data_IF_783533487801
#
_entry.id   IF_783533487801
#
_cell.length_a   1.000
_cell.length_b   1.000
_cell.length_c   1.000
_cell.angle_alpha   90.00
_cell.angle_beta   90.00
_cell.angle_gamma   90.00
#
_symmetry.space_group_name_H-M   'P 1'
#
loop_
_entity.id
_entity.type
_entity.pdbx_description
1 polymer ?
#
# COMPACT_ATOMS: atom_id res chain seq x y z
N UNK A 1 -20.31 -39.91 -50.85
CA UNK A 1 -18.94 -39.86 -50.19
C UNK A 1 -18.96 -38.65 -49.27
N UNK A 2 -18.46 -38.89 -48.01
CA UNK A 2 -18.43 -37.84 -46.89
C UNK A 2 -17.28 -37.41 -47.03
N UNK A 3 -16.61 -36.06 -47.39
CA UNK A 3 -15.77 -35.53 -46.97
C UNK A 3 -14.93 -35.67 -45.70
N UNK A 4 -13.87 -36.24 -45.49
CA UNK A 4 -13.15 -36.04 -43.83
C UNK A 4 -13.02 -35.20 -43.56
N UNK A 5 -14.03 -35.20 -42.34
CA UNK A 5 -13.75 -33.53 -41.51
C UNK A 5 -12.47 -33.63 -40.97
N UNK A 6 -11.85 -32.94 -41.06
CA UNK A 6 -10.39 -32.37 -40.83
C UNK A 6 -10.36 -32.12 -39.67
N UNK A 7 -9.92 -33.19 -38.64
CA UNK A 7 -9.65 -33.26 -37.15
C UNK A 7 -8.65 -31.72 -36.65
N UNK A 8 -9.80 -30.45 -36.05
CA UNK A 8 -9.08 -29.19 -36.28
C UNK A 8 -8.15 -29.94 -35.24
N UNK A 9 -6.82 -29.78 -34.94
CA UNK A 9 -5.84 -29.90 -34.33
C UNK A 9 -6.12 -29.16 -33.04
N UNK A 10 -6.36 -29.02 -31.77
CA UNK A 10 -6.79 -28.18 -30.83
C UNK A 10 -5.52 -27.38 -30.85
N UNK A 11 -5.89 -26.38 -31.44
CA UNK A 11 -4.80 -24.97 -30.97
C UNK A 11 -4.39 -24.80 -29.43
N UNK A 12 -3.66 -24.94 -28.63
CA UNK A 12 -3.18 -24.49 -27.23
C UNK A 12 -2.35 -23.54 -27.28
N UNK A 13 -2.68 -22.66 -26.17
CA UNK A 13 -1.86 -21.48 -25.67
C UNK A 13 -0.44 -21.79 -25.12
N UNK A 14 0.52 -20.80 -25.94
CA UNK A 14 1.23 -21.46 -25.76
C UNK A 14 2.61 -20.96 -24.33
N UNK A 15 1.35 -20.32 -23.94
CA UNK A 15 1.66 -19.50 -21.87
C UNK A 15 1.27 -20.36 -21.22
N UNK A 16 -0.16 -20.63 -21.16
CA UNK A 16 -0.61 -21.57 -20.05
C UNK A 16 -1.28 -23.37 -20.15
N UNK A 17 -0.78 -23.64 -21.26
CA UNK A 17 -0.71 -25.09 -22.42
C UNK A 17 -2.24 -25.74 -22.24
N UNK A 18 -3.44 -24.50 -21.67
CA UNK A 18 -4.75 -24.82 -21.97
C UNK A 18 -5.28 -24.57 -23.22
N UNK A 19 -6.71 -25.20 -24.01
CA UNK A 19 -7.33 -24.99 -24.77
C UNK A 19 -7.93 -23.39 -24.72
N UNK A 20 -8.45 -22.69 -25.61
CA UNK A 20 -9.26 -21.31 -25.38
C UNK A 20 -10.67 -22.07 -25.17
N UNK A 21 -11.35 -21.01 -24.61
CA UNK A 21 -12.53 -21.37 -24.65
C UNK A 21 -13.33 -21.26 -25.64
N UNK A 22 -12.56 -20.00 -26.92
CA UNK A 22 -13.17 -19.85 -28.02
C UNK A 22 -11.95 -19.66 -28.90
N UNK A 23 -11.85 -20.56 -30.00
CA UNK A 23 -10.67 -20.58 -30.60
C UNK A 23 -10.44 -18.94 -31.10
N UNK A 24 -11.43 -18.08 -31.66
CA UNK A 24 -11.34 -16.88 -31.54
C UNK A 24 -10.80 -15.28 -31.20
N UNK A 25 -10.46 -16.35 -29.91
CA UNK A 25 -9.94 -14.99 -28.72
C UNK A 25 -8.68 -15.07 -28.08
N UNK A 26 -7.82 -15.04 -29.16
CA UNK A 26 -6.36 -14.75 -28.90
C UNK A 26 -5.39 -14.04 -29.76
N UNK A 27 -4.43 -14.04 -29.53
CA UNK A 27 -3.41 -13.46 -30.48
C UNK A 27 -2.76 -14.77 -31.39
N UNK A 28 -2.72 -14.75 -32.33
CA UNK A 28 -1.88 -15.61 -32.92
C UNK A 28 -0.80 -15.47 -33.74
N UNK A 29 0.78 -15.45 -33.56
CA UNK A 29 2.06 -14.95 -34.34
C UNK A 29 2.43 -16.03 -34.76
N UNK A 30 2.58 -16.44 -35.84
CA UNK A 30 2.82 -17.23 -36.66
C UNK A 30 2.38 -18.57 -36.36
N UNK A 31 3.27 -20.19 -35.44
CA UNK A 31 3.05 -20.63 -35.08
C UNK A 31 2.71 -20.97 -34.06
N UNK A 32 3.03 -19.73 -33.37
CA UNK A 32 2.72 -19.45 -31.64
C UNK A 32 0.80 -18.89 -31.27
N UNK A 33 0.19 -19.62 -30.54
CA UNK A 33 -1.08 -19.17 -30.10
C UNK A 33 -0.69 -19.11 -28.84
N UNK A 34 -1.56 -17.60 -28.40
CA UNK A 34 -1.60 -17.07 -27.08
C UNK A 34 -2.96 -16.58 -26.90
N UNK A 35 -3.64 -17.27 -25.52
CA UNK A 35 -4.80 -16.93 -25.17
C UNK A 35 -5.41 -15.22 -24.69
N UNK A 36 -6.47 -14.87 -25.56
CA UNK A 36 -6.63 -13.30 -24.66
C UNK A 36 -6.05 -12.91 -23.10
N UNK A 37 -6.35 -14.11 -21.85
CA UNK A 37 -6.18 -14.27 -20.99
C UNK A 37 -4.76 -14.25 -20.59
N UNK A 38 -3.80 -14.61 -21.05
CA UNK A 38 -2.58 -15.10 -20.58
C UNK A 38 -1.95 -13.09 -21.49
N UNK A 39 -2.77 -12.86 -22.54
CA UNK A 39 -2.43 -11.73 -23.30
C UNK A 39 -2.24 -10.56 -22.27
N UNK A 40 -3.59 -10.35 -21.94
CA UNK A 40 -4.03 -9.30 -20.94
C UNK A 40 -3.15 -9.49 -19.58
N UNK A 41 -2.72 -10.69 -19.03
CA UNK A 41 -1.79 -10.82 -17.62
C UNK A 41 -0.62 -10.25 -18.05
N UNK A 42 -0.37 -11.06 -19.13
CA UNK A 42 1.46 -10.41 -19.67
C UNK A 42 1.44 -8.94 -20.00
N UNK A 43 0.69 -8.67 -20.71
CA UNK A 43 -0.02 -6.78 -20.64
C UNK A 43 0.16 -5.68 -19.62
N UNK A 44 -0.57 -6.64 -18.57
CA UNK A 44 -0.21 -6.06 -16.72
C UNK A 44 0.66 -6.45 -16.48
N UNK A 45 1.66 -7.15 -16.51
CA UNK A 45 3.28 -7.52 -15.76
C UNK A 45 3.87 -6.80 -16.53
N UNK A 46 4.33 -6.31 -17.65
CA UNK A 46 4.70 -5.64 -18.63
C UNK A 46 4.59 -4.17 -18.20
N UNK A 47 3.51 -3.76 -18.19
CA UNK A 47 2.92 -2.28 -17.63
C UNK A 47 3.10 -2.10 -16.33
N UNK A 48 3.79 -2.99 -15.07
CA UNK A 48 3.91 -2.52 -14.14
C UNK A 48 5.22 -2.84 -13.73
N UNK A 49 5.94 -3.18 -13.82
CA UNK A 49 7.15 -5.09 -13.64
C UNK A 49 8.07 -4.65 -15.46
N UNK A 50 7.36 -3.90 -16.22
CA UNK A 50 8.75 -4.05 -17.31
C UNK A 50 8.98 -4.89 -18.46
N UNK A 51 9.63 -5.14 -19.31
CA UNK A 51 10.32 -6.33 -19.72
C UNK A 51 11.22 -6.92 -19.14
N UNK A 52 11.08 -8.16 -18.90
CA UNK A 52 12.33 -9.68 -17.82
C UNK A 52 11.05 -9.29 -17.47
N UNK A 53 10.32 -9.04 -16.21
CA UNK A 53 9.55 -9.47 -14.89
C UNK A 53 9.47 -11.29 -15.23
N UNK A 54 9.17 -12.02 -15.94
CA UNK A 54 9.18 -13.39 -16.02
C UNK A 54 10.58 -13.84 -16.12
N UNK A 55 11.71 -13.05 -16.90
CA UNK A 55 12.58 -14.35 -17.21
C UNK A 55 12.90 -15.06 -16.57
N UNK A 56 13.52 -14.31 -15.38
CA UNK A 56 14.22 -15.46 -14.31
C UNK A 56 12.69 -16.42 -14.19
N UNK A 57 11.60 -16.58 -14.49
CA UNK A 57 10.73 -18.00 -14.45
C UNK A 57 11.36 -19.25 -15.60
N UNK A 58 11.69 -20.26 -14.84
CA UNK A 58 11.43 -21.40 -15.84
C UNK A 58 10.13 -21.72 -16.62
N UNK A 59 10.52 -22.19 -17.87
CA UNK A 59 9.32 -22.45 -18.81
C UNK A 59 7.95 -23.11 -17.58
N UNK A 60 7.96 -24.01 -17.22
CA UNK A 60 6.64 -24.89 -16.61
C UNK A 60 6.30 -23.63 -15.28
N UNK A 61 7.32 -23.00 -14.53
CA UNK A 61 6.83 -21.91 -13.95
C UNK A 61 6.03 -20.88 -14.20
N UNK A 62 6.60 -20.57 -16.02
CA UNK A 62 5.48 -19.22 -16.38
C UNK A 62 4.58 -19.85 -16.40
N UNK A 63 4.37 -21.19 -16.82
CA UNK A 63 2.98 -21.93 -17.00
C UNK A 63 2.11 -21.86 -16.35
N UNK A 64 2.58 -22.17 -15.44
CA UNK A 64 1.95 -22.31 -13.82
C UNK A 64 1.27 -21.13 -13.31
N UNK A 65 2.37 -19.73 -13.52
CA UNK A 65 1.81 -18.68 -13.11
C UNK A 65 1.15 -17.90 -14.12
N UNK A 66 0.98 -18.10 -15.25
CA UNK A 66 -0.22 -17.80 -16.52
C UNK A 66 -1.45 -19.04 -16.46
N UNK A 67 -1.37 -19.91 -15.94
CA UNK A 67 -2.70 -20.90 -15.50
C UNK A 67 -3.16 -20.50 -14.36
N UNK A 68 -2.66 -19.95 -13.18
CA UNK A 68 -3.53 -19.40 -11.95
C UNK A 68 -3.77 -18.57 -11.76
N UNK A 69 -3.33 -17.13 -12.74
CA UNK A 69 -3.22 -15.55 -12.90
C UNK A 69 -5.02 -15.71 -13.54
N UNK A 70 -5.33 -16.76 -14.60
CA UNK A 70 -6.47 -16.80 -14.94
C UNK A 70 -7.98 -16.62 -14.38
N UNK A 71 -7.70 -17.31 -12.70
CA UNK A 71 -8.41 -17.57 -12.13
C UNK A 71 -9.16 -17.00 -11.10
N UNK A 72 -7.85 -15.27 -11.25
CA UNK A 72 -8.68 -14.35 -10.80
C UNK A 72 -8.59 -13.18 -11.58
N UNK A 73 -9.34 -13.62 -12.49
CA UNK A 73 -10.31 -12.38 -13.24
C UNK A 73 -11.27 -12.21 -12.52
N UNK A 74 -12.34 -11.22 -12.36
CA UNK A 74 -12.91 -10.24 -11.78
C UNK A 74 -14.28 -9.55 -13.05
N UNK A 75 -15.17 -10.96 -13.40
CA UNK A 75 -15.76 -9.91 -14.53
C UNK A 75 -15.02 -9.37 -15.69
N UNK A 76 -14.29 -10.56 -16.25
CA UNK A 76 -13.15 -10.66 -17.23
C UNK A 76 -12.46 -9.85 -17.44
N UNK A 77 -12.06 -8.96 -16.21
CA UNK A 77 -10.79 -8.22 -15.95
C UNK A 77 -9.78 -8.96 -15.23
N UNK A 78 -8.62 -8.70 -15.47
CA UNK A 78 -7.58 -8.97 -14.69
C UNK A 78 -7.36 -7.79 -14.06
N UNK A 79 -7.48 -7.71 -12.23
CA UNK A 79 -6.59 -6.91 -11.72
C UNK A 79 -5.34 -7.07 -11.21
N UNK A 80 -4.30 -5.41 -10.89
CA UNK A 80 -3.15 -6.21 -11.09
C UNK A 80 -2.86 -6.64 -9.26
N UNK A 81 -3.49 -6.38 -8.02
CA UNK A 81 -3.67 -6.72 -6.72
C UNK A 81 -3.31 -8.26 -7.13
N UNK A 82 -4.32 -8.85 -8.02
CA UNK A 82 -4.36 -10.57 -8.02
C UNK A 82 -3.24 -11.27 -8.50
N UNK A 83 -2.72 -10.50 -9.79
CA UNK A 83 -1.38 -11.25 -10.62
C UNK A 83 -0.36 -10.64 -9.99
N UNK A 84 -0.34 -9.87 -8.86
CA UNK A 84 0.63 -10.02 -8.23
C UNK A 84 0.86 -10.80 -6.72
N UNK A 85 -0.32 -11.17 -6.84
CA UNK A 85 -0.31 -12.08 -5.79
C UNK A 85 0.09 -13.54 -6.13
N UNK A 86 -0.13 -13.52 -7.45
CA UNK A 86 -0.25 -15.32 -7.93
C UNK A 86 1.97 -14.82 -8.18
N UNK A 87 2.07 -13.62 -8.68
CA UNK A 87 3.65 -13.56 -8.54
C UNK A 87 4.43 -13.41 -7.95
N UNK A 88 4.00 -13.28 -6.61
CA UNK A 88 4.79 -13.05 -5.51
C UNK A 88 4.62 -14.77 -4.29
N UNK A 89 3.17 -15.37 -5.09
CA UNK A 89 3.59 -16.79 -4.25
C UNK A 89 4.63 -17.14 -5.16
N UNK A 90 4.62 -17.35 -6.59
CA UNK A 90 5.97 -18.21 -7.47
C UNK A 90 7.28 -17.82 -6.79
N UNK A 91 7.32 -16.26 -6.69
CA UNK A 91 9.02 -16.31 -5.99
C UNK A 91 8.95 -16.92 -4.94
N UNK A 92 8.39 -16.91 -3.90
CA UNK A 92 7.99 -17.40 -2.65
C UNK A 92 8.48 -18.92 -2.87
N UNK A 93 7.63 -19.42 -3.60
CA UNK A 93 7.89 -21.06 -3.71
C UNK A 93 9.27 -20.96 -4.60
N UNK A 94 9.65 -20.72 -5.32
CA UNK A 94 10.89 -20.87 -6.08
C UNK A 94 12.21 -20.11 -4.92
N UNK A 95 12.12 -19.48 -4.12
CA UNK A 95 13.29 -19.41 -3.31
C UNK A 95 12.72 -20.23 -2.07
N UNK A 96 11.93 -20.62 -2.06
CA UNK A 96 11.66 -21.48 -0.87
C UNK A 96 12.59 -22.86 -1.33
N UNK A 97 12.58 -23.66 -2.95
CA UNK A 97 12.92 -24.70 -3.39
C UNK A 97 14.25 -24.48 -3.33
N UNK A 98 14.89 -23.54 -3.92
CA UNK A 98 15.84 -22.48 -4.19
C UNK A 98 17.39 -23.10 -2.79
N UNK A 99 16.41 -21.91 -1.28
CA UNK A 99 16.74 -22.75 -0.27
C UNK A 99 17.20 -23.87 0.49
N UNK A 100 16.18 -24.60 0.18
CA UNK A 100 16.07 -25.92 0.27
C UNK A 100 17.43 -26.87 0.12
N UNK A 101 17.80 -26.31 -1.02
CA UNK A 101 19.03 -26.67 -1.70
C UNK A 101 20.48 -26.03 -0.93
N UNK A 102 20.47 -25.09 -0.15
CA UNK A 102 21.05 -24.11 0.60
C UNK A 102 21.11 -24.42 1.99
N UNK A 103 21.93 -25.91 2.25
CA UNK A 103 21.95 -25.89 3.41
C UNK A 103 23.31 -25.41 3.91
N UNK A 104 22.58 -24.63 5.19
CA UNK A 104 23.73 -23.86 6.39
C UNK A 104 24.16 -24.88 7.00
N UNK A 105 25.46 -24.64 7.24
CA UNK A 105 25.79 -25.90 8.32
C UNK A 105 26.51 -24.66 9.27
N UNK A 106 26.17 -24.92 10.90
CA UNK A 106 26.49 -24.73 11.93
C UNK A 106 27.51 -25.36 12.80
N UNK A 107 28.31 -24.98 13.19
CA UNK A 107 29.80 -25.44 14.19
C UNK A 107 29.55 -25.19 15.61
N UNK A 108 29.08 -26.16 16.28
CA UNK A 108 29.04 -25.85 17.64
C UNK A 108 29.76 -27.17 18.45
N UNK A 109 29.99 -27.48 19.78
CA UNK A 109 30.15 -28.03 20.55
C UNK A 109 29.05 -29.06 20.91
N UNK A 110 29.53 -30.17 20.80
CA UNK A 110 28.21 -31.63 20.66
C UNK A 110 27.51 -31.21 22.05
N UNK A 111 27.83 -30.98 23.39
CA UNK A 111 27.04 -30.26 24.15
C UNK A 111 25.87 -29.75 23.75
N UNK A 112 26.10 -28.84 22.94
CA UNK A 112 25.53 -27.72 22.64
C UNK A 112 24.13 -28.36 21.98
N UNK A 113 24.91 -29.08 20.83
CA UNK A 113 23.53 -29.67 20.05
C UNK A 113 22.37 -30.43 20.48
N UNK A 114 23.07 -31.36 21.71
CA UNK A 114 22.34 -32.40 22.36
C UNK A 114 21.32 -31.47 23.13
N UNK A 115 21.34 -30.15 23.59
CA UNK A 115 21.11 -29.52 24.13
C UNK A 115 19.50 -29.06 23.53
N UNK A 116 20.18 -28.70 22.33
CA UNK A 116 19.05 -28.46 21.27
C UNK A 116 18.33 -29.40 20.57
N UNK A 117 18.52 -30.49 21.15
CA UNK A 117 17.41 -31.80 20.83
C UNK A 117 17.81 -32.55 19.96
N UNK A 118 19.17 -32.23 19.25
CA UNK A 118 19.71 -33.38 18.20
C UNK A 118 20.22 -34.57 19.10
N UNK A 119 20.00 -35.76 18.42
CA UNK A 119 20.33 -37.16 19.28
C UNK A 119 21.87 -36.97 19.01
N UNK A 120 22.45 -37.74 19.82
CA UNK A 120 23.87 -38.36 19.72
C UNK A 120 24.48 -39.03 18.88
N UNK A 121 23.59 -39.69 17.73
CA UNK A 121 23.32 -41.14 17.14
C UNK A 121 23.44 -39.82 15.37
N UNK A 122 22.76 -39.05 15.26
CA UNK A 122 22.73 -37.92 14.44
C UNK A 122 24.13 -37.59 14.31
N UNK A 123 24.29 -36.89 15.41
CA UNK A 123 25.69 -36.38 15.43
C UNK A 123 27.10 -36.94 15.19
N UNK A 124 27.01 -38.27 15.33
CA UNK A 124 28.29 -39.20 14.98
C UNK A 124 28.33 -39.16 13.39
N UNK A 125 27.28 -38.68 12.43
CA UNK A 125 27.60 -38.98 11.03
C UNK A 125 27.51 -37.90 10.81
N UNK A 126 27.71 -36.43 11.40
CA UNK A 126 28.10 -35.20 11.27
C UNK A 126 29.73 -35.18 10.82
N UNK A 127 30.27 -33.78 9.80
CA UNK A 127 31.71 -33.70 10.09
C UNK A 127 32.63 -32.89 11.29
N UNK A 128 33.32 -33.07 11.97
CA UNK A 128 34.04 -33.14 13.23
C UNK A 128 35.21 -32.39 12.78
N UNK A 129 35.47 -31.39 13.86
CA UNK A 129 36.39 -30.72 13.31
C UNK A 129 37.13 -30.10 15.02
N UNK A 130 38.47 -30.49 15.59
CA UNK A 130 38.73 -29.51 16.81
C UNK A 130 39.63 -28.26 16.76
N UNK A 131 38.45 -27.62 17.80
CA UNK A 131 38.65 -26.45 17.61
C UNK A 131 39.76 -25.93 19.17
N UNK A 132 40.88 -25.22 19.24
CA UNK A 132 42.14 -25.45 19.76
C UNK A 132 41.45 -24.32 21.59
N UNK A 133 39.87 -23.69 21.45
CA UNK A 133 39.13 -22.81 22.02
C UNK A 133 38.52 -23.42 22.95
N UNK A 134 37.42 -24.38 21.84
CA UNK A 134 36.12 -24.92 22.24
C UNK A 134 36.21 -26.61 22.06
N UNK A 135 37.08 -27.36 21.75
CA UNK A 135 37.08 -28.75 21.71
C UNK A 135 36.66 -29.22 20.30
N UNK A 136 35.76 -30.51 20.74
CA UNK A 136 35.09 -31.00 19.35
C UNK A 136 34.20 -30.10 19.01
N UNK A 137 34.15 -30.02 18.22
CA UNK A 137 32.86 -29.28 17.23
C UNK A 137 32.53 -29.97 15.97
N UNK A 138 31.45 -30.07 15.77
CA UNK A 138 30.67 -30.73 15.15
C UNK A 138 29.48 -29.71 13.91
N UNK A 139 29.78 -30.09 12.82
CA UNK A 139 29.52 -29.45 11.60
C UNK A 139 27.96 -29.88 11.42
N UNK A 140 26.59 -29.21 12.07
CA UNK A 140 25.82 -29.84 11.89
C UNK A 140 24.57 -28.89 10.69
N UNK A 141 24.05 -29.95 9.32
CA UNK A 141 23.68 -28.98 8.59
C UNK A 141 22.09 -28.31 9.09
N UNK A 142 21.78 -27.20 8.62
CA UNK A 142 20.24 -26.53 9.47
C UNK A 142 19.60 -25.92 8.58
N UNK A 143 18.53 -26.39 8.12
CA UNK A 143 18.08 -25.94 7.18
C UNK A 143 16.96 -24.74 8.12
N UNK A 144 17.41 -23.22 8.01
CA UNK A 144 16.58 -22.33 8.61
C UNK A 144 16.27 -21.53 7.52
N UNK A 145 14.91 -21.85 7.56
CA UNK A 145 13.73 -21.01 6.20
C UNK A 145 12.93 -20.66 7.02
N UNK A 146 13.32 -18.91 7.58
CA UNK A 146 12.10 -18.15 7.65
C UNK A 146 11.25 -17.58 6.51
N UNK A 147 10.19 -18.54 6.65
CA UNK A 147 9.29 -18.19 5.48
C UNK A 147 9.21 -16.61 5.76
N UNK A 148 8.62 -16.43 6.80
CA UNK A 148 8.08 -14.67 6.97
C UNK A 148 9.46 -13.66 6.12
N UNK A 149 10.63 -14.09 6.55
CA UNK A 149 11.90 -13.35 6.04
C UNK A 149 12.20 -13.22 4.08
N UNK A 150 11.72 -14.24 4.08
CA UNK A 150 11.51 -14.82 2.19
C UNK A 150 10.51 -13.93 1.78
N UNK A 151 8.99 -14.26 2.39
CA UNK A 151 8.38 -13.06 2.18
C UNK A 151 8.20 -11.78 1.95
N UNK A 152 8.95 -11.65 2.78
CA UNK A 152 9.58 -10.11 3.52
C UNK A 152 10.41 -9.30 1.74
N UNK A 153 11.64 -10.25 1.80
CA UNK A 153 12.28 -10.33 0.78
C UNK A 153 11.54 -9.83 -0.40
N UNK A 154 10.47 -11.02 -0.92
CA UNK A 154 10.17 -10.68 -2.28
C UNK A 154 9.10 -9.77 -2.12
N UNK A 155 8.09 -9.63 -1.58
CA UNK A 155 7.36 -8.12 -1.65
C UNK A 155 8.57 -7.26 -1.77
N UNK A 156 9.88 -7.05 -0.83
CA UNK A 156 10.35 -5.58 -1.32
C UNK A 156 11.14 -5.72 -2.75
N UNK A 157 11.29 -6.64 -3.67
CA UNK A 157 12.35 -6.76 -4.54
C UNK A 157 11.04 -6.31 -5.42
N UNK A 158 9.67 -7.01 -5.30
CA UNK A 158 8.39 -6.58 -6.57
C UNK A 158 8.54 -5.15 -5.91
N UNK A 159 8.25 -4.22 -5.31
CA UNK A 159 8.02 -3.27 -5.18
C UNK A 159 8.69 -2.40 -5.22
N UNK A 160 10.00 -2.82 -5.21
CA UNK A 160 11.11 -1.82 -5.53
C UNK A 160 11.25 -1.38 -7.65
N UNK A 161 11.13 -2.91 -8.18
CA UNK A 161 11.03 -3.19 -9.39
C UNK A 161 9.73 -2.17 -9.85
N UNK A 162 8.55 -2.27 -8.94
CA UNK A 162 7.62 -1.33 -9.35
C UNK A 162 7.52 -0.08 -9.37
N UNK A 163 8.49 0.71 -8.26
CA UNK A 163 8.99 2.10 -7.89
C UNK A 163 9.62 2.26 -8.99
N UNK A 164 10.67 1.66 -9.20
CA UNK A 164 11.53 2.32 -10.66
C UNK A 164 11.54 2.46 -11.36
N UNK A 165 10.24 1.96 -12.22
CA UNK A 165 9.60 1.75 -13.22
C UNK A 165 8.29 2.63 -12.99
N UNK A 166 7.64 3.24 -12.20
CA UNK A 166 7.16 4.32 -11.79
C UNK A 166 7.85 5.86 -12.48
N UNK A 167 9.01 5.54 -11.23
CA UNK A 167 10.02 6.91 -11.51
C UNK A 167 10.45 6.66 -12.80
N UNK A 168 10.82 5.68 -13.51
CA UNK A 168 11.17 5.68 -15.29
C UNK A 168 10.50 6.65 -15.96
N UNK A 169 8.81 6.46 -15.42
CA UNK A 169 7.96 6.89 -16.51
C UNK A 169 7.67 8.22 -16.18
N UNK A 170 7.40 8.92 -15.33
CA UNK A 170 7.63 10.12 -14.46
C UNK A 170 8.60 10.60 -15.12
N UNK A 171 10.19 10.30 -14.91
CA UNK A 171 11.53 11.57 -15.58
C UNK A 171 11.03 10.97 -16.92
N UNK A 172 10.31 10.07 -17.87
CA UNK A 172 10.39 9.89 -19.09
C UNK A 172 9.39 11.35 -19.99
N UNK A 173 8.12 11.39 -18.78
CA UNK A 173 7.23 12.18 -18.61
C UNK A 173 7.38 13.47 -18.79
N UNK A 174 8.58 14.29 -18.03
CA UNK A 174 9.25 15.38 -17.60
C UNK A 174 9.97 16.02 -19.10
N UNK A 175 10.91 14.67 -18.92
CA UNK A 175 12.04 14.96 -20.11
C UNK A 175 10.89 15.49 -21.22
N UNK A 176 10.12 14.88 -21.59
CA UNK A 176 8.74 14.88 -23.41
C UNK A 176 8.47 16.40 -23.24
N UNK A 177 7.92 16.42 -21.54
CA UNK A 177 7.15 18.01 -21.66
C UNK A 177 8.42 18.82 -21.51
N UNK A 178 9.56 18.62 -21.00
CA UNK A 178 10.79 19.61 -21.35
C UNK A 178 11.05 20.12 -23.12
N UNK A 179 10.91 18.89 -23.60
CA UNK A 179 11.51 19.28 -25.01
C UNK A 179 10.17 19.78 -25.81
N UNK A 180 9.28 19.48 -25.74
CA UNK A 180 8.24 20.41 -26.16
C UNK A 180 7.64 21.62 -25.71
N UNK A 181 8.55 22.36 -25.22
CA UNK A 181 8.90 23.67 -25.09
C UNK A 181 7.75 24.43 -24.43
N UNK A 182 6.77 23.56 -24.28
CA UNK A 182 5.91 24.28 -22.59
C UNK A 182 6.90 24.38 -21.48
N UNK A 183 7.31 25.49 -20.96
CA UNK A 183 7.67 25.89 -19.92
C UNK A 183 6.41 26.35 -18.52
N UNK A 184 5.84 24.99 -17.91
CA UNK A 184 5.16 24.92 -17.21
C UNK A 184 5.50 23.37 -16.39
N UNK A 185 5.71 23.98 -15.23
CA UNK A 185 6.07 23.43 -14.01
C UNK A 185 4.74 22.26 -14.06
N UNK A 186 5.25 20.49 -14.23
CA UNK A 186 4.17 19.88 -14.07
C UNK A 186 3.86 19.94 -12.84
N UNK A 187 2.72 20.11 -12.52
CA UNK A 187 2.07 19.96 -11.44
C UNK A 187 1.66 18.16 -11.70
N UNK A 188 2.46 17.46 -10.44
CA UNK A 188 3.09 16.20 -10.04
C UNK A 188 1.34 15.44 -10.75
N UNK A 189 1.29 14.82 -11.83
CA UNK A 189 0.38 13.76 -12.25
C UNK A 189 0.04 12.79 -11.09
N UNK A 190 -0.54 12.95 -10.08
CA UNK A 190 -0.81 12.31 -8.97
C UNK A 190 -1.33 11.03 -9.37
N UNK A 191 -0.56 9.64 -9.50
CA UNK A 191 -0.59 8.43 -9.76
C UNK A 191 -1.88 7.94 -8.73
N UNK A 192 -3.05 7.59 -9.48
CA UNK A 192 -4.24 7.52 -8.81
C UNK A 192 -3.83 6.04 -7.61
N UNK A 193 -3.72 6.06 -6.26
CA UNK A 193 -3.46 4.60 -5.30
C UNK A 193 -4.68 3.70 -5.71
N UNK A 194 -4.73 2.61 -6.72
CA UNK A 194 -5.58 1.81 -6.75
C UNK A 194 -5.46 0.71 -5.62
N UNK A 195 -6.20 0.57 -4.81
CA UNK A 195 -5.83 -0.52 -3.64
C UNK A 195 -7.20 -0.45 -3.61
N UNK A 196 -7.81 -1.53 -4.20
CA UNK A 196 -9.63 -1.99 -3.54
C UNK A 196 -9.47 -3.55 -3.60
N UNK A 197 -9.83 -4.03 -2.13
CA UNK A 197 -9.84 -5.37 -2.04
C UNK A 197 -10.85 -5.26 -1.25
N UNK A 198 -12.09 -6.23 -0.49
CA UNK A 198 -12.59 -6.59 -1.88
C UNK A 198 -14.20 -6.16 -0.68
N UNK A 199 -15.49 -7.14 -1.71
CA UNK A 199 -16.59 -7.24 -1.35
C UNK A 199 -17.08 -8.31 -2.29
N UNK A 200 -17.27 -9.89 -0.89
CA UNK A 200 -17.74 -10.92 -1.77
C UNK A 200 -19.58 -10.90 -2.30
N UNK A 201 -19.44 -11.62 -3.46
CA UNK A 201 -20.64 -12.70 -3.59
C UNK A 201 -22.19 -12.14 -4.35
N UNK A 202 -22.37 -12.75 -5.14
CA UNK A 202 -22.86 -13.83 -5.48
C UNK A 202 -23.48 -14.26 -7.38
N UNK A 203 -23.76 -15.57 -7.07
CA UNK A 203 -23.55 -16.11 -8.13
C UNK A 203 -25.33 -15.96 -9.02
N UNK A 204 -25.10 -15.90 -10.54
CA UNK A 204 -25.68 -16.71 -11.21
C UNK A 204 -25.73 -17.22 -12.46
N UNK A 205 -26.25 -18.22 -12.75
CA UNK A 205 -25.94 -19.12 -13.84
C UNK A 205 -27.18 -18.37 -15.20
N UNK A 206 -26.13 -19.13 -16.33
CA UNK A 206 -26.85 -18.88 -17.59
C UNK A 206 -26.52 -19.51 -18.66
N UNK A 207 -26.72 -20.97 -19.14
CA UNK A 207 -27.75 -21.53 -19.57
C UNK A 207 -28.20 -20.89 -20.77
N UNK A 208 -28.47 -21.41 -22.11
CA UNK A 208 -28.11 -21.21 -23.22
C UNK A 208 -29.97 -20.79 -23.55
N UNK A 209 -29.74 -19.71 -24.57
CA UNK A 209 -30.41 -19.01 -25.37
C UNK A 209 -31.33 -20.46 -26.30
N UNK A 210 -32.64 -20.60 -26.30
CA UNK A 210 -33.44 -20.23 -27.26
C UNK A 210 -34.32 -19.13 -27.78
N UNK A 211 -34.35 -19.10 -28.98
CA UNK A 211 -35.00 -17.82 -29.91
C UNK A 211 -36.73 -17.89 -29.79
N UNK A 212 -37.66 -16.99 -29.74
CA UNK A 212 -38.47 -16.65 -30.49
C UNK A 212 -39.56 -16.42 -29.38
N UNK A 213 -40.30 -14.72 -30.06
CA UNK A 213 -41.93 -14.95 -29.60
C UNK A 213 -42.46 -14.71 -28.40
N UNK A 214 -42.81 -13.65 -27.87
CA UNK A 214 -44.06 -12.49 -27.49
C UNK A 214 -43.39 -11.60 -26.87
N UNK A 215 -44.23 -10.15 -27.53
CA UNK A 215 -44.37 -8.77 -26.95
C UNK A 215 -45.26 -8.73 -26.01
N UNK A 216 -44.71 -8.24 -24.42
CA UNK A 216 -46.27 -7.56 -23.84
C UNK A 216 -45.61 -6.59 -23.95
N UNK A 217 -46.35 -5.81 -24.40
CA UNK A 217 -46.36 -4.10 -24.16
C UNK A 217 -46.41 -3.37 -22.71
N UNK A 218 -45.81 -3.41 -21.51
CA UNK A 218 -45.68 -2.85 -20.49
C UNK A 218 -44.17 -2.14 -20.09
N UNK A 219 -43.97 -1.16 -20.40
CA UNK A 219 -42.97 0.07 -20.22
C UNK A 219 -42.44 0.57 -18.80
N UNK A 220 -43.34 -0.03 -17.67
CA UNK A 220 -42.92 0.28 -16.60
C UNK A 220 -41.93 -0.66 -15.64
N UNK A 221 -41.72 -1.92 -16.12
CA UNK A 221 -40.81 -2.83 -15.66
C UNK A 221 -39.51 -3.00 -16.13
N UNK A 222 -39.07 -1.99 -17.15
CA UNK A 222 -37.99 -2.09 -17.59
C UNK A 222 -37.59 -0.78 -17.23
N UNK A 223 -38.11 0.34 -16.71
CA UNK A 223 -37.95 1.51 -16.03
C UNK A 223 -37.38 1.34 -14.86
N UNK A 224 -38.25 0.18 -13.99
CA UNK A 224 -37.55 0.03 -12.23
C UNK A 224 -36.39 -0.64 -12.48
N UNK A 225 -35.99 -1.46 -13.49
CA UNK A 225 -34.77 -2.13 -13.23
C UNK A 225 -33.29 -1.51 -13.88
N UNK A 226 -33.98 -0.29 -14.37
CA UNK A 226 -32.58 0.74 -14.91
C UNK A 226 -32.62 1.50 -13.45
N UNK A 227 -33.69 2.18 -13.07
CA UNK A 227 -33.62 2.81 -12.30
C UNK A 227 -32.84 2.40 -10.80
N UNK A 228 -33.03 1.02 -10.00
CA UNK A 228 -32.24 -0.35 -9.46
C UNK A 228 -30.84 0.19 -9.75
N UNK A 229 -30.43 -0.40 -11.31
CA UNK A 229 -29.01 -0.34 -11.28
C UNK A 229 -28.49 1.11 -11.28
N UNK A 230 -29.18 1.71 -11.61
CA UNK A 230 -28.37 3.46 -11.66
C UNK A 230 -27.98 3.85 -9.87
N UNK A 231 -29.18 3.14 -8.88
CA UNK A 231 -29.04 3.63 -7.43
C UNK A 231 -27.92 2.57 -6.88
N UNK A 232 -28.19 1.05 -7.31
CA UNK A 232 -26.61 0.73 -6.84
C UNK A 232 -25.49 0.97 -7.45
N UNK A 233 -25.12 1.60 -8.46
CA UNK A 233 -23.94 2.00 -8.90
C UNK A 233 -23.31 3.33 -8.28
N UNK A 234 -24.73 4.40 -7.84
CA UNK A 234 -24.48 5.33 -7.00
C UNK A 234 -24.11 5.31 -5.79
N UNK A 235 -24.80 3.75 -4.93
CA UNK A 235 -24.29 3.62 -3.68
C UNK A 235 -23.28 2.92 -3.74
N UNK A 236 -22.66 2.48 -4.60
CA UNK A 236 -21.45 1.66 -4.55
C UNK A 236 -20.10 3.35 -5.27
N UNK A 237 -20.41 3.95 -6.00
CA UNK A 237 -19.65 5.20 -5.85
C UNK A 237 -19.27 5.50 -4.39
N UNK A 238 -20.69 6.12 -3.93
CA UNK A 238 -20.72 6.63 -2.50
C UNK A 238 -20.10 5.91 -1.56
N UNK A 239 -20.00 4.34 -1.60
CA UNK A 239 -19.46 3.81 -0.66
C UNK A 239 -17.61 3.73 -0.80
N UNK A 240 -17.32 3.51 -2.19
CA UNK A 240 -16.14 3.69 -2.60
C UNK A 240 -15.43 5.07 -1.73
N UNK A 241 -16.03 6.32 -2.19
CA UNK A 241 -15.65 7.61 -2.11
C UNK A 241 -15.29 7.88 -0.39
N UNK A 242 -16.60 7.44 0.48
CA UNK A 242 -16.54 6.78 2.11
C UNK A 242 -15.29 6.18 2.33
N UNK A 243 -15.55 5.76 1.90
CA UNK A 243 -14.14 4.13 2.43
C UNK A 243 -12.55 5.31 2.37
N UNK A 244 -12.42 5.84 1.24
CA UNK A 244 -10.84 6.69 0.97
C UNK A 244 -11.32 8.18 2.00
N UNK A 245 -12.25 8.54 2.03
CA UNK A 245 -12.08 9.84 2.91
C UNK A 245 -11.89 9.94 4.55
N UNK A 246 -12.69 8.89 4.98
CA UNK A 246 -12.71 8.24 6.62
C UNK A 246 -11.47 8.30 7.49
N UNK A 247 -10.55 7.89 6.84
CA UNK A 247 -9.03 7.42 7.31
C UNK A 247 -8.52 9.11 7.51
N UNK A 248 -8.33 9.85 6.44
CA UNK A 248 -7.71 11.16 6.21
C UNK A 248 -8.33 12.72 7.06
N UNK A 249 -9.97 12.10 6.91
CA UNK A 249 -10.71 12.98 7.86
C UNK A 249 -10.47 12.74 9.19
N UNK A 250 -10.46 11.19 9.83
CA UNK A 250 -9.55 11.26 11.00
C UNK A 250 -8.01 11.84 11.72
N UNK A 251 -7.47 11.74 10.66
CA UNK A 251 -6.24 12.27 10.89
C UNK A 251 -6.11 13.66 11.24
N UNK A 252 -7.19 14.41 9.66
CA UNK A 252 -7.18 16.02 9.97
C UNK A 252 -7.39 15.94 11.39
N UNK A 253 -8.95 15.60 11.77
CA UNK A 253 -9.35 16.13 12.97
C UNK A 253 -8.54 15.82 14.43
N UNK A 254 -8.01 14.86 14.43
CA UNK A 254 -6.56 14.88 15.30
C UNK A 254 -5.73 15.64 15.97
N UNK A 255 -5.40 16.14 14.23
CA UNK A 255 -3.89 17.24 13.96
C UNK A 255 -4.64 18.39 14.41
N UNK A 256 -5.87 18.58 14.27
CA UNK A 256 -6.51 20.06 14.71
C UNK A 256 -6.65 19.71 16.44
N UNK A 257 -7.16 18.74 17.18
CA UNK A 257 -7.24 18.64 18.05
C UNK A 257 -5.67 18.80 19.37
N UNK A 258 -4.92 18.29 18.48
CA UNK A 258 -3.59 18.50 19.24
C UNK A 258 -3.02 19.98 18.89
N UNK A 259 -3.10 20.86 17.50
CA UNK A 259 -3.12 21.79 17.66
C UNK A 259 -3.80 23.01 18.30
N UNK A 260 -5.28 22.69 18.54
CA UNK A 260 -6.45 23.76 19.48
C UNK A 260 -5.68 23.67 20.98
N UNK A 261 -5.49 22.38 21.25
CA UNK A 261 -5.13 22.66 22.69
C UNK A 261 -3.50 23.27 22.84
N UNK A 262 -2.37 23.68 21.98
CA UNK A 262 -1.47 23.87 22.17
C UNK A 262 -1.78 25.56 21.72
N UNK A 263 -2.34 26.10 20.99
CA UNK A 263 -2.85 27.12 20.52
C UNK A 263 -3.22 27.82 21.93
N UNK A 264 -4.46 27.27 22.01
CA UNK A 264 -5.25 27.89 23.64
C UNK A 264 -4.33 28.31 24.76
N UNK A 265 -2.97 27.23 25.06
CA UNK A 265 -1.77 27.33 26.08
C UNK A 265 -1.32 28.94 26.03
N UNK A 266 -1.15 28.97 24.37
CA UNK A 266 -0.47 30.49 24.25
C UNK A 266 -0.88 31.58 24.07
N UNK A 267 -2.72 31.49 24.43
CA UNK A 267 -3.42 32.70 24.19
C UNK A 267 -3.73 33.08 23.01
N UNK A 268 -3.71 32.13 21.86
CA UNK A 268 -4.21 32.53 20.00
C UNK A 268 -5.38 32.38 19.70
N UNK A 269 -6.32 32.82 20.24
CA UNK A 269 -7.43 32.90 20.01
C UNK A 269 -8.16 32.86 18.55
N UNK A 270 -7.42 33.79 17.83
CA UNK A 270 -8.26 33.89 16.97
C UNK A 270 -7.20 32.66 15.20
N UNK A 271 -6.14 32.48 15.67
CA UNK A 271 -5.87 31.30 15.19
C UNK A 271 -6.78 29.94 15.34
N UNK A 272 -6.55 29.70 16.50
CA UNK A 272 -7.88 28.59 17.15
C UNK A 272 -9.08 28.54 15.95
N UNK A 273 -9.99 30.12 16.37
CA UNK A 273 -10.74 29.95 15.57
C UNK A 273 -10.91 29.54 14.03
N UNK A 274 -9.88 29.70 13.45
CA UNK A 274 -9.92 29.42 12.13
C UNK A 274 -9.97 27.73 12.05
N UNK A 275 -9.18 27.13 12.82
CA UNK A 275 -8.86 25.98 12.83
C UNK A 275 -10.46 25.70 13.24
N UNK A 276 -11.00 25.77 14.04
CA UNK A 276 -12.40 25.34 14.65
C UNK A 276 -13.34 25.34 13.78
N UNK A 277 -13.69 26.30 12.68
CA UNK A 277 -14.03 26.47 12.13
C UNK A 277 -13.96 25.27 10.50
N UNK A 278 -13.09 25.23 10.47
CA UNK A 278 -12.17 24.19 9.42
C UNK A 278 -12.69 22.82 9.94
N UNK A 279 -12.60 22.63 11.17
CA UNK A 279 -12.51 21.29 11.93
C UNK A 279 -14.15 20.56 11.88
N UNK A 280 -15.14 21.86 11.91
CA UNK A 280 -16.71 21.97 11.97
C UNK A 280 -17.09 21.25 10.84
N UNK A 281 -16.20 21.62 9.41
CA UNK A 281 -16.63 20.79 8.49
C UNK A 281 -16.12 19.64 8.19
N UNK A 282 -15.46 19.21 8.38
CA UNK A 282 -14.51 18.07 8.51
C UNK A 282 -15.13 17.10 9.71
N UNK A 283 -15.88 17.31 10.66
CA UNK A 283 -16.83 16.80 11.53
C UNK A 283 -17.77 15.84 11.06
N UNK A 284 -18.83 17.02 10.15
CA UNK A 284 -19.92 17.05 9.39
C UNK A 284 -19.75 15.70 7.89
N UNK A 285 -18.60 16.29 7.47
CA UNK A 285 -17.97 15.19 6.68
C UNK A 285 -17.76 13.71 6.86
N UNK A 286 -17.22 13.78 8.10
CA UNK A 286 -16.88 12.05 9.27
C UNK A 286 -17.95 11.83 9.37
N UNK A 287 -19.02 12.49 10.05
CA UNK A 287 -20.41 11.69 10.61
C UNK A 287 -20.70 11.20 9.18
N UNK A 288 -21.19 12.21 7.76
CA UNK A 288 -21.45 11.71 6.71
C UNK A 288 -21.32 10.24 5.58
N UNK A 289 -19.65 10.58 5.97
CA UNK A 289 -19.10 9.16 5.13
C UNK A 289 -18.82 7.86 6.08
N UNK A 290 -18.79 8.11 7.50
CA UNK A 290 -19.38 7.15 8.02
C UNK A 290 -20.56 6.13 8.36
N UNK A 291 -21.68 7.54 8.10
CA UNK A 291 -23.45 7.09 7.92
C UNK A 291 -23.67 5.80 6.85
N UNK A 292 -22.32 6.29 5.81
CA UNK A 292 -22.55 6.26 3.88
C UNK A 292 -22.24 4.30 4.11
N UNK A 293 -21.11 4.25 4.80
CA UNK A 293 -20.56 3.04 5.01
C UNK A 293 -21.13 2.21 6.07
N UNK A 294 -21.60 2.71 7.05
CA UNK A 294 -22.99 1.62 8.27
C UNK A 294 -23.95 1.63 7.19
N UNK A 295 -24.89 2.21 6.17
CA UNK A 295 -25.60 2.28 5.45
C UNK A 295 -25.59 0.95 4.33
N UNK A 296 -24.28 1.05 3.50
CA UNK A 296 -23.57 0.44 2.47
C UNK A 296 -23.47 -0.78 3.03
N UNK A 297 -22.75 -1.36 4.49
CA UNK A 297 -22.80 -2.65 4.83
C UNK A 297 -23.86 -2.90 5.67
N UNK A 298 -24.68 -2.84 5.48
CA UNK A 298 -26.06 -3.20 6.29
C UNK A 298 -26.84 -3.20 4.94
N UNK A 299 -26.63 -2.96 3.45
CA UNK A 299 -27.10 -3.65 2.28
C UNK A 299 -28.21 -2.53 1.78
N UNK A 300 -28.12 -1.82 2.75
CA UNK A 300 -29.33 -0.58 2.42
C UNK A 300 -28.99 0.27 1.37
N UNK A 301 -30.22 0.35 0.23
CA UNK A 301 -29.88 1.11 -0.92
C UNK A 301 -31.62 2.22 -1.21
N UNK A 302 -31.44 3.21 -1.29
CA UNK A 302 -30.25 3.97 -1.76
C UNK A 302 -28.98 4.02 -0.56
N UNK A 303 -28.21 4.66 -0.68
CA UNK A 303 -27.26 5.53 0.38
C UNK A 303 -27.25 6.50 -0.12
N UNK A 304 -27.38 7.98 0.81
CA UNK A 304 -27.37 9.22 0.73
C UNK A 304 -26.63 9.44 0.28
N UNK A 305 -26.52 11.41 -0.93
CA UNK A 305 -25.24 11.20 -1.46
C UNK A 305 -24.20 11.86 -0.55
N UNK A 306 -23.23 11.53 -0.35
CA UNK A 306 -22.33 12.81 0.59
C UNK A 306 -22.20 14.15 0.21
N UNK A 307 -22.09 15.06 0.80
CA UNK A 307 -22.24 16.78 0.89
C UNK A 307 -21.03 16.91 0.03
N UNK A 308 -19.99 16.32 -0.30
CA UNK A 308 -18.97 17.06 -0.79
C UNK A 308 -18.65 15.67 -1.63
N UNK A 309 -18.05 16.49 -2.54
CA UNK A 309 -17.24 15.56 -3.77
C UNK A 309 -15.86 15.55 -3.92
N UNK A 310 -15.10 14.63 -4.53
CA UNK A 310 -14.09 14.12 -4.04
C UNK A 310 -12.91 15.11 -4.54
N UNK A 311 -13.10 15.99 -5.28
CA UNK A 311 -12.31 17.56 -5.86
C UNK A 311 -12.28 18.62 -4.34
N UNK A 312 -13.78 18.69 -3.97
CA UNK A 312 -13.84 19.61 -3.10
C UNK A 312 -13.48 19.14 -1.50
N UNK A 313 -13.09 17.61 -1.76
CA UNK A 313 -12.29 16.83 -0.26
C UNK A 313 -10.98 17.57 0.08
N UNK A 314 -10.45 17.06 -1.63
CA UNK A 314 -8.93 17.25 -2.21
C UNK A 314 -8.56 19.14 -1.97
N UNK A 315 -9.36 19.75 -2.45
CA UNK A 315 -9.74 21.36 -2.32
C UNK A 315 -9.25 21.81 -0.80
N UNK A 316 -10.19 21.45 -0.44
CA UNK A 316 -10.33 21.29 1.53
C UNK A 316 -9.02 21.20 2.15
N UNK A 317 -8.83 20.03 1.72
CA UNK A 317 -8.11 19.12 2.29
C UNK A 317 -5.96 20.43 2.07
N UNK A 318 -6.08 20.92 1.48
CA UNK A 318 -5.12 21.96 0.53
C UNK A 318 -5.47 22.82 1.45
N UNK A 319 -6.47 23.27 1.58
CA UNK A 319 -6.59 24.53 2.05
C UNK A 319 -6.34 23.99 4.00
N UNK A 320 -6.94 23.41 4.33
CA UNK A 320 -6.42 22.98 5.70
C UNK A 320 -4.64 22.75 5.76
N UNK A 321 -3.94 22.01 5.19
CA UNK A 321 -2.94 22.10 5.36
C UNK A 321 -1.84 23.52 5.46
N UNK A 322 -2.57 24.51 4.71
CA UNK A 322 -2.27 25.39 4.66
C UNK A 322 -2.24 26.26 6.32
N UNK A 323 -3.60 26.27 6.56
CA UNK A 323 -3.82 26.62 8.18
C UNK A 323 -3.09 26.51 8.67
N UNK A 324 -2.84 24.71 8.62
CA UNK A 324 -2.35 24.06 9.96
C UNK A 324 -0.54 24.51 9.62
N UNK A 325 -0.09 24.70 8.81
CA UNK A 325 1.17 25.66 8.16
C UNK A 325 1.19 26.83 9.38
N UNK A 326 0.28 27.59 9.19
CA UNK A 326 0.15 29.13 9.48
C UNK A 326 0.04 28.90 10.94
N UNK A 327 -1.18 27.98 11.32
CA UNK A 327 -0.58 27.69 12.64
C UNK A 327 0.47 27.52 13.72
N UNK A 328 0.92 26.40 13.22
CA UNK A 328 2.16 25.97 13.52
C UNK A 328 3.33 27.19 13.46
N UNK A 329 3.72 28.12 12.57
CA UNK A 329 4.24 29.10 12.53
C UNK A 329 3.90 29.92 13.84
N UNK A 330 2.79 30.88 13.64
CA UNK A 330 2.53 31.30 14.62
C UNK A 330 2.68 30.88 16.28
N UNK A 331 2.33 29.60 16.23
CA UNK A 331 3.04 29.08 17.66
C UNK A 331 4.01 28.78 17.88
N UNK A 332 5.44 28.85 16.98
CA UNK A 332 6.76 29.29 16.87
C UNK A 332 7.03 30.29 17.26
N UNK A 333 6.96 31.21 16.57
CA UNK A 333 6.78 33.12 16.89
C UNK A 333 6.68 33.57 18.36
N UNK A 334 5.29 32.48 19.03
CA UNK A 334 4.99 32.95 20.04
C UNK A 334 5.51 32.29 20.92
N UNK A 335 6.22 31.31 20.98
CA UNK A 335 7.11 30.39 21.58
C UNK A 335 8.57 31.43 22.17
N UNK A 336 9.01 31.55 20.60
CA UNK A 336 9.97 32.50 21.17
C UNK A 336 10.37 33.82 21.02
N UNK A 337 8.63 34.47 21.54
CA UNK A 337 8.38 35.64 22.22
C UNK A 337 8.61 35.56 23.56
N UNK A 338 7.77 34.49 23.76
CA UNK A 338 7.75 34.13 25.52
C UNK A 338 8.84 33.89 26.14
N UNK A 339 9.79 33.06 25.41
CA UNK A 339 10.84 32.83 25.84
C UNK A 339 12.01 33.54 26.27
N UNK A 340 12.36 34.45 25.07
CA UNK A 340 12.69 36.01 24.67
C UNK A 340 12.65 36.62 25.70
N UNK A 341 10.99 37.01 26.06
CA UNK A 341 10.58 37.81 27.02
C UNK A 341 10.89 37.36 28.56
N UNK A 342 10.99 36.05 28.80
CA UNK A 342 11.29 35.32 30.01
C UNK A 342 12.70 35.37 30.19
N UNK A 343 13.71 35.16 29.48
CA UNK A 343 15.93 35.30 29.43
C UNK A 343 15.67 36.69 29.32
N UNK A 344 14.84 37.72 29.05
CA UNK A 344 14.99 39.22 29.53
C UNK A 344 14.96 39.89 31.05
N UNK A 345 13.44 39.79 31.44
CA UNK A 345 13.08 39.63 32.52
C UNK A 345 14.30 38.96 33.57
N UNK A 346 14.86 37.81 33.36
CA UNK A 346 16.02 36.98 34.15
C UNK A 346 17.06 37.83 34.45
N UNK A 347 17.45 38.59 33.27
CA UNK A 347 18.23 39.26 32.98
C UNK A 347 18.59 40.66 34.04
N UNK A 348 17.66 41.25 33.57
CA UNK A 348 16.82 41.84 34.60
C UNK A 348 17.12 42.24 35.80
N UNK A 349 16.41 40.96 36.55
CA UNK A 349 16.33 40.31 37.81
C UNK A 349 17.31 40.29 38.68
N UNK A 350 19.06 39.63 37.36
CA UNK A 350 19.88 39.56 37.95
C UNK A 350 21.06 40.78 37.67
N UNK A 351 20.55 41.56 36.79
CA UNK A 351 21.19 43.08 36.96
C UNK A 351 20.97 44.10 38.45
N UNK A 352 19.32 43.40 38.89
CA UNK A 352 19.03 44.60 40.11
C UNK A 352 19.47 43.97 41.45
N UNK A 353 19.99 42.74 41.55
CA UNK A 353 20.50 41.59 42.33
C UNK A 353 22.04 42.37 42.72
N UNK A 354 22.50 42.80 41.63
CA UNK A 354 24.06 43.27 41.94
C UNK A 354 24.45 44.52 41.93
N UNK A 355 23.48 45.20 42.36
CA UNK A 355 23.48 46.68 43.03
C UNK A 355 24.49 46.92 43.93
N UNK A 356 25.42 47.89 43.77
CA UNK A 356 26.72 47.91 44.65
C UNK A 356 26.45 48.51 46.33
N UNK A 357 26.20 47.64 46.73
CA UNK A 357 25.43 48.00 48.40
C UNK A 357 26.39 47.31 49.65
N UNK A 358 26.85 45.83 49.72
CA UNK A 358 27.48 45.27 50.62
C UNK A 358 29.13 44.58 50.19
N UNK A 359 29.84 45.55 50.53
CA UNK A 359 31.35 45.02 50.73
C UNK A 359 31.31 44.41 51.70
N UNK A 360 31.61 42.35 51.47
CA UNK A 360 31.95 41.77 52.51
C UNK A 360 32.39 42.37 53.74
N UNK A 361 31.85 41.66 54.64
CA UNK A 361 32.55 42.46 55.95
C UNK A 361 34.39 42.04 56.24
N UNK A 362 35.02 43.13 56.27
CA UNK A 362 36.84 43.00 56.04
C UNK A 362 36.93 41.34 56.90
N UNK A 363 37.53 40.05 56.17
CA UNK A 363 38.06 38.80 57.60
C UNK A 363 38.72 39.96 58.20
N UNK A 364 38.64 39.69 59.78
CA UNK A 364 39.71 39.71 60.79
C UNK A 364 40.93 38.58 60.19
N UNK A 365 41.43 39.18 60.10
CA UNK A 365 43.23 38.93 60.45
C UNK A 365 43.70 38.07 61.48
N UNK A 366 44.08 36.75 61.57
CA UNK A 366 43.81 36.30 63.02
C UNK A 366 45.26 36.52 63.44
N UNK A 367 45.82 37.23 64.36
CA UNK A 367 47.16 37.42 64.89
C UNK A 367 47.70 36.12 65.71
N UNK A 368 48.84 35.28 65.25
CA UNK A 368 49.18 34.06 65.69
C UNK A 368 49.98 34.56 67.11
N UNK A 369 49.80 34.77 68.04
CA UNK A 369 50.47 34.83 69.27
C UNK A 369 51.49 34.04 69.18
N UNK A 370 52.58 34.70 69.83
CA UNK A 370 54.01 34.21 70.33
C UNK A 370 54.16 33.43 71.30
#
# INVERSE_FOLDING_TARGET
MAAPEAAAAAVLCVSCRQKPEEASKGRQEGNKFECQSCLAVRMLVYRNLGAGALEEFSPEQKQDFFARSKDGAQGGRYKWPCVRAVLVSKHIERTLTSNEDKVTTASKPQSVWEKEGYSAETLKNCPRWTCPVLGEVVKVPLHENVLREIQETVHEKIMEKERALRDAKVGKAKAKAAAAGFGAEPEAAEAEPDLDVPVLEKTAAGAAKPKQAAKPKEPSARATAAAEKKAKKEAAATHTLAAKVVGPLTAALSTLQSLNKQLAKEGLADAQKDLDDAGGEFQTWKKAATSALQLAEAGVVPVPPLPFSSKDFADHLKSFNTLVKEARTTLKTRKRETKDARDAAAAEAEAHEKAPGDKPPAKRRRVKGT
#
